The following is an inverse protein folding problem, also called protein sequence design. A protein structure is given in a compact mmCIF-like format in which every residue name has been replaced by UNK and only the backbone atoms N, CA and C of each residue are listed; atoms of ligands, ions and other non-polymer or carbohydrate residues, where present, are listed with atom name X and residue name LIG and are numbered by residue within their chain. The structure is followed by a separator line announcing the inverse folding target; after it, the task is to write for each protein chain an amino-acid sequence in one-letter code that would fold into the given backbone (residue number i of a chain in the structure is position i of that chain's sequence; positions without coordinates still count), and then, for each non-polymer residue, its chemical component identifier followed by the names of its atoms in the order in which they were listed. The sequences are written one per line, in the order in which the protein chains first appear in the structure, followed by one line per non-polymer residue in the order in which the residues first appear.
data_IF_311844745266
#
_entry.id   IF_311844745266
#
_cell.length_a   1.000
_cell.length_b   1.000
_cell.length_c   1.000
_cell.angle_alpha   90.00
_cell.angle_beta   90.00
_cell.angle_gamma   90.00
#
_symmetry.space_group_name_H-M   'P 1'
#
loop_
_entity.id
_entity.type
_entity.pdbx_description
1 polymer ?
#
# COMPACT_ATOMS: atom_id res chain seq x y z
N UNK A 1 -10.78 4.69 11.93
CA UNK A 1 -10.14 4.57 11.14
C UNK A 1 -10.67 3.89 9.92
N UNK A 2 -11.09 5.07 8.97
CA UNK A 2 -12.18 4.87 7.89
C UNK A 2 -11.22 4.34 6.81
N UNK A 3 -11.66 3.33 5.64
CA UNK A 3 -10.93 3.60 4.41
C UNK A 3 -12.35 4.10 3.37
N UNK A 4 -12.51 5.70 3.12
CA UNK A 4 -13.25 6.06 2.24
C UNK A 4 -13.52 6.15 0.82
N UNK A 5 -11.80 4.90 -0.10
CA UNK A 5 -12.18 4.66 -1.47
C UNK A 5 -10.76 3.92 -1.55
N UNK A 6 -10.75 3.70 -3.08
CA UNK A 6 -9.36 2.94 -3.07
C UNK A 6 -9.82 2.79 -4.58
N UNK A 7 -8.64 2.80 -5.73
CA UNK A 7 -9.19 2.45 -7.09
C UNK A 7 -7.69 1.45 -7.22
N UNK A 8 -7.44 0.74 -8.41
CA UNK A 8 -6.15 -0.17 -8.87
C UNK A 8 -6.32 -0.19 -10.44
N UNK A 9 -5.38 0.41 -10.85
CA UNK A 9 -4.93 0.65 -12.64
C UNK A 9 -4.73 -1.14 -12.91
N UNK A 10 -5.59 -0.76 -14.36
CA UNK A 10 -5.07 -2.38 -14.61
C UNK A 10 -4.12 -3.08 -15.33
N UNK A 11 -3.13 -3.54 -13.98
CA UNK A 11 -1.89 -4.22 -13.66
C UNK A 11 -1.23 -4.96 -15.51
N UNK A 12 -2.13 -5.40 -16.00
CA UNK A 12 -2.13 -6.39 -17.50
C UNK A 12 -0.97 -4.86 -18.44
N UNK A 13 -1.78 -3.67 -18.13
CA UNK A 13 -1.22 -2.63 -19.47
C UNK A 13 0.24 -2.30 -19.11
N UNK A 14 1.33 -2.14 -20.19
CA UNK A 14 2.18 -1.55 -20.37
C UNK A 14 2.51 -0.23 -20.46
N UNK A 15 2.53 0.52 -19.55
CA UNK A 15 2.05 2.02 -19.81
C UNK A 15 3.82 3.02 -20.85
N UNK A 16 4.73 1.96 -20.56
CA UNK A 16 6.05 2.69 -21.30
C UNK A 16 5.14 2.16 -22.59
N UNK A 17 4.97 1.08 -23.14
CA UNK A 17 4.10 1.05 -24.65
C UNK A 17 2.89 2.08 -25.17
N UNK A 18 2.44 2.39 -24.55
CA UNK A 18 1.07 3.69 -24.16
C UNK A 18 2.21 4.80 -24.19
N UNK A 19 3.13 5.22 -24.34
CA UNK A 19 3.73 6.59 -24.19
C UNK A 19 3.68 7.20 -22.71
N UNK A 20 2.97 6.26 -21.61
CA UNK A 20 2.92 7.23 -20.47
C UNK A 20 4.17 6.58 -19.50
N UNK A 21 4.39 7.09 -18.75
CA UNK A 21 5.42 7.46 -17.52
C UNK A 21 4.72 7.24 -15.79
N UNK A 22 4.96 7.48 -14.66
CA UNK A 22 5.30 7.36 -13.34
C UNK A 22 4.11 8.81 -13.15
N UNK A 23 4.34 9.24 -13.90
CA UNK A 23 3.18 11.03 -13.86
C UNK A 23 2.00 10.48 -14.19
N UNK A 24 2.19 10.25 -15.99
CA UNK A 24 0.71 9.37 -16.32
C UNK A 24 0.29 8.48 -14.89
N UNK A 25 0.49 7.54 -14.84
CA UNK A 25 0.05 6.66 -13.50
C UNK A 25 -0.47 7.05 -12.23
N UNK A 26 0.46 8.09 -11.52
CA UNK A 26 0.07 8.79 -10.45
C UNK A 26 -1.23 9.52 -10.92
N UNK A 27 -1.33 10.23 -12.04
CA UNK A 27 -2.45 11.21 -12.08
C UNK A 27 -3.69 10.45 -11.96
N UNK A 28 -3.64 9.04 -12.99
CA UNK A 28 -4.76 7.96 -13.17
C UNK A 28 -5.18 7.66 -11.34
N UNK A 29 -4.30 7.16 -10.89
CA UNK A 29 -4.67 6.60 -9.50
C UNK A 29 -5.01 7.33 -8.19
N UNK A 30 -4.11 8.90 -8.48
CA UNK A 30 -4.70 9.95 -7.41
C UNK A 30 -6.19 10.83 -7.54
N UNK A 31 -6.86 10.88 -8.84
CA UNK A 31 -7.78 11.18 -9.63
C UNK A 31 -8.70 9.94 -9.33
N UNK A 32 -9.15 9.19 -9.52
CA UNK A 32 -9.71 7.75 -9.54
C UNK A 32 -9.99 7.11 -8.25
N UNK A 33 -9.00 7.45 -7.44
CA UNK A 33 -9.18 7.43 -6.18
C UNK A 33 -10.07 8.46 -5.19
N UNK A 34 -9.55 9.64 -5.52
CA UNK A 34 -10.02 10.89 -4.78
C UNK A 34 -11.85 10.76 -5.28
N UNK A 35 -12.28 10.70 -6.33
CA UNK A 35 -13.29 10.24 -7.06
C UNK A 35 -14.06 9.08 -6.53
N UNK A 36 -13.72 8.22 -6.44
CA UNK A 36 -14.01 7.26 -5.31
C UNK A 36 -14.30 7.28 -4.01
N UNK A 37 -13.48 8.37 -3.19
CA UNK A 37 -13.55 8.72 -2.28
C UNK A 37 -14.55 10.13 -2.38
N UNK A 38 -15.19 10.51 -2.99
CA UNK A 38 -16.01 11.39 -3.18
C UNK A 38 -14.81 12.76 -2.55
N UNK A 39 -13.76 12.90 -1.93
CA UNK A 39 -12.93 14.03 -1.81
C UNK A 39 -12.58 15.01 -2.67
N UNK A 40 -12.23 15.78 -1.99
CA UNK A 40 -10.95 16.94 -3.72
C UNK A 40 -9.98 16.95 -2.51
N UNK A 41 -8.93 16.78 -3.49
CA UNK A 41 -7.51 16.58 -3.39
C UNK A 41 -6.91 17.49 -1.75
N UNK A 42 -7.34 18.72 -1.85
CA UNK A 42 -7.30 20.02 -0.70
C UNK A 42 -7.66 18.86 0.50
N UNK A 43 -8.62 18.34 0.56
CA UNK A 43 -8.62 17.60 1.38
C UNK A 43 -8.03 16.25 2.35
N UNK A 44 -6.87 15.94 1.73
CA UNK A 44 -5.99 15.33 1.89
C UNK A 44 -4.57 15.95 2.50
N UNK A 45 -4.69 15.94 4.19
CA UNK A 45 -3.08 16.16 4.91
C UNK A 45 -2.03 15.62 5.14
N UNK A 46 -2.08 14.64 4.47
CA UNK A 46 -0.53 13.79 4.17
C UNK A 46 -0.50 12.67 2.91
N UNK A 47 0.49 12.30 2.23
CA UNK A 47 0.69 11.12 1.26
C UNK A 47 1.81 10.75 1.98
N UNK A 48 1.04 9.12 1.33
CA UNK A 48 2.31 7.90 1.72
C UNK A 48 2.70 6.76 0.26
N UNK A 49 3.50 7.33 -0.48
CA UNK A 49 3.81 6.55 -1.87
C UNK A 49 4.77 5.58 -1.43
N UNK A 50 4.09 4.41 -1.74
CA UNK A 50 4.96 2.87 -1.51
C UNK A 50 5.36 2.19 -3.19
N UNK A 51 6.81 2.69 -3.40
CA UNK A 51 7.32 2.34 -4.38
C UNK A 51 8.75 1.23 -4.00
N UNK A 52 8.85 0.13 -5.00
CA UNK A 52 10.08 -0.91 -4.32
C UNK A 52 11.20 -0.20 -5.29
N UNK A 53 10.61 -0.36 -6.83
CA UNK A 53 11.95 -0.69 -7.52
C UNK A 53 12.09 0.84 -8.78
N UNK A 54 11.17 1.49 -8.73
CA UNK A 54 11.04 2.79 -9.98
C UNK A 54 12.46 3.41 -9.84
N UNK A 55 13.55 3.06 -8.99
CA UNK A 55 14.61 3.72 -9.31
C UNK A 55 15.68 2.54 -10.25
N UNK A 56 15.23 1.62 -10.28
CA UNK A 56 16.21 0.54 -10.87
C UNK A 56 15.59 0.32 -12.34
N UNK A 57 13.87 0.21 -12.77
CA UNK A 57 13.35 -0.09 -13.96
C UNK A 57 12.73 1.40 -14.52
N UNK A 58 12.83 2.92 -13.82
CA UNK A 58 12.78 3.72 -14.46
C UNK A 58 13.39 5.18 -13.79
N UNK A 59 14.20 4.52 -13.58
CA UNK A 59 15.67 5.86 -12.97
C UNK A 59 14.70 7.07 -12.44
N UNK A 60 13.88 6.48 -11.30
CA UNK A 60 13.34 7.17 -10.54
C UNK A 60 12.14 7.12 -9.10
N UNK A 61 13.29 8.24 -8.76
CA UNK A 61 13.25 8.02 -6.88
C UNK A 61 12.69 8.91 -6.00
N UNK A 62 12.33 9.90 -6.58
CA UNK A 62 11.57 11.02 -6.09
C UNK A 62 10.02 11.01 -6.53
N UNK A 63 9.78 9.89 -6.40
CA UNK A 63 8.40 9.37 -6.23
C UNK A 63 7.73 9.50 -5.28
N UNK A 64 7.70 10.21 -4.19
CA UNK A 64 7.14 10.50 -3.14
C UNK A 64 6.58 12.46 -3.34
N UNK A 65 7.24 12.64 -4.39
CA UNK A 65 7.43 14.27 -4.67
C UNK A 65 5.97 14.22 -5.70
N UNK A 66 6.17 13.02 -6.49
CA UNK A 66 5.20 12.81 -7.67
C UNK A 66 3.59 13.04 -7.67
N UNK A 67 2.79 12.76 -6.73
CA UNK A 67 1.41 13.05 -6.67
C UNK A 67 1.23 15.05 -6.84
N UNK A 68 2.18 15.79 -6.07
CA UNK A 68 2.36 16.97 -5.91
C UNK A 68 2.70 17.37 -7.41
N UNK A 69 3.42 16.58 -8.27
CA UNK A 69 3.72 17.30 -9.89
C UNK A 69 2.28 16.64 -10.54
N UNK A 70 1.59 15.97 -9.93
CA UNK A 70 0.15 15.98 -11.01
C UNK A 70 -1.07 16.35 -10.98
N UNK A 71 -0.96 17.26 -9.17
CA UNK A 71 -2.14 17.20 -8.90
C UNK A 71 -1.93 18.59 -7.91
N UNK A 72 -2.52 19.45 -8.40
CA UNK A 72 -2.18 21.14 -7.75
C UNK A 72 -2.89 20.78 -6.13
N UNK A 73 -3.79 20.20 -6.24
CA UNK A 73 -4.55 20.22 -4.70
C UNK A 73 -3.54 19.22 -3.42
N UNK A 74 -2.54 18.83 -4.03
CA UNK A 74 -1.16 18.16 -3.20
C UNK A 74 0.13 18.71 -3.07
N UNK A 75 -0.02 20.37 -3.45
CA UNK A 75 1.55 20.64 -4.03
C UNK A 75 1.86 20.91 -2.21
N UNK A 76 1.30 21.52 -1.40
CA UNK A 76 2.07 21.85 -0.04
C UNK A 76 1.15 20.79 1.15
N UNK A 77 1.05 19.93 0.37
CA UNK A 77 0.63 18.62 1.26
C UNK A 77 1.77 17.64 1.67
N UNK A 78 1.92 17.49 3.00
CA UNK A 78 3.78 16.49 3.37
C UNK A 78 3.57 15.21 2.75
N UNK A 79 5.03 14.69 1.75
CA UNK A 79 4.75 13.34 1.22
C UNK A 79 5.63 12.36 1.24
N UNK A 80 5.76 11.35 1.66
CA UNK A 80 6.91 10.43 2.00
C UNK A 80 6.90 9.29 1.48
N UNK A 81 8.01 8.74 0.76
CA UNK A 81 8.25 7.48 -0.04
C UNK A 81 8.48 6.49 1.06
N UNK A 82 7.79 5.13 0.40
CA UNK A 82 7.97 3.79 1.32
C UNK A 82 9.16 3.15 0.60
N UNK A 83 9.96 2.33 0.64
CA UNK A 83 10.36 1.37 0.28
C UNK A 83 10.98 0.11 0.89
N UNK A 84 9.75 -0.87 0.86
CA UNK A 84 9.79 -2.37 1.31
C UNK A 84 9.81 -3.48 0.59
N UNK A 85 10.60 -3.49 -0.66
CA UNK A 85 10.19 -4.65 -1.74
C UNK A 85 8.79 -4.57 -1.99
N UNK A 86 8.34 -5.99 -2.15
CA UNK A 86 6.77 -5.93 -2.27
C UNK A 86 5.97 -6.13 -1.29
N UNK A 87 6.56 -5.33 -0.04
CA UNK A 87 5.74 -5.12 1.50
C UNK A 87 5.59 -3.61 1.23
N UNK A 88 6.42 -2.42 0.00
CA UNK A 88 6.43 -0.83 0.10
C UNK A 88 4.67 -0.30 0.39
N UNK A 89 4.00 -0.98 -0.24
CA UNK A 89 2.44 -1.09 -0.04
C UNK A 89 1.99 -0.92 1.28
N UNK A 90 2.24 -1.64 1.60
CA UNK A 90 1.86 -2.00 3.40
C UNK A 90 2.36 -1.46 4.30
N UNK A 91 3.87 -1.26 3.86
CA UNK A 91 4.60 -0.19 4.83
C UNK A 91 4.07 1.26 4.44
N UNK A 92 3.68 1.77 3.66
CA UNK A 92 3.57 3.26 3.46
C UNK A 92 1.97 3.17 4.07
N UNK A 93 0.91 2.14 4.04
CA UNK A 93 -0.20 2.19 4.51
C UNK A 93 0.38 2.09 6.53
N UNK A 94 0.68 1.16 6.79
CA UNK A 94 1.22 0.92 8.02
C UNK A 94 1.68 2.82 8.58
N UNK A 95 2.61 3.25 7.75
CA UNK A 95 3.10 4.86 8.23
C UNK A 95 1.39 5.57 8.09
N UNK A 96 0.78 5.87 7.61
CA UNK A 96 -0.75 6.37 7.32
C UNK A 96 -1.21 6.03 8.35
N UNK A 97 -1.80 5.19 9.22
CA UNK A 97 -2.63 4.56 9.81
C UNK A 97 -1.68 4.98 11.69
N UNK A 98 0.05 5.20 11.27
CA UNK A 98 0.36 5.84 12.84
C UNK A 98 0.24 6.93 12.24
N UNK A 99 -0.29 7.76 11.54
CA UNK A 99 -0.27 9.38 10.98
C UNK A 99 -1.16 9.85 11.49
N UNK A 100 -2.67 8.74 11.36
CA UNK A 100 -3.91 9.32 11.90
C UNK A 100 -4.45 8.69 13.11
N UNK A 101 -3.71 7.85 13.24
CA UNK A 101 -4.17 7.16 14.95
C UNK A 101 -3.07 8.11 15.93
N UNK A 102 -2.04 9.29 16.07
CA UNK A 102 -1.39 10.12 16.99
C UNK A 102 -2.14 11.22 16.83
N UNK A 103 -3.51 11.23 15.74
CA UNK A 103 -3.69 12.83 16.01
C UNK A 103 -3.04 13.90 15.18
N UNK A 104 -2.11 13.39 14.21
CA UNK A 104 -1.24 14.51 13.82
C UNK A 104 -2.11 14.88 12.31
N UNK A 105 -3.00 13.99 11.78
CA UNK A 105 -3.50 14.20 10.72
C UNK A 105 -4.74 13.30 10.65
N UNK A 106 -5.81 13.67 9.92
CA UNK A 106 -7.01 13.62 9.75
C UNK A 106 -7.36 12.76 8.71
N UNK A 107 -6.74 13.04 7.38
CA UNK A 107 -7.24 12.41 6.01
C UNK A 107 -5.62 12.16 5.80
N UNK A 108 -5.82 10.98 4.96
CA UNK A 108 -4.16 10.36 4.51
C UNK A 108 -4.29 9.81 3.28
N UNK A 109 -3.86 10.20 2.43
CA UNK A 109 -3.88 9.08 0.88
C UNK A 109 -2.59 8.57 0.75
N UNK A 110 -2.75 6.97 0.80
CA UNK A 110 -1.44 6.22 0.29
C UNK A 110 -1.76 5.85 -1.37
N UNK A 111 -0.67 5.99 -1.99
CA UNK A 111 -0.63 5.77 -3.33
C UNK A 111 0.52 4.76 -3.58
N UNK A 112 0.16 3.84 -4.19
CA UNK A 112 1.17 2.61 -4.70
C UNK A 112 1.23 2.87 -5.95
N UNK A 113 2.74 2.43 -6.81
CA UNK A 113 2.51 2.86 -8.09
C UNK A 113 4.10 2.19 -8.19
N UNK A 114 4.20 1.19 -9.61
CA UNK A 114 5.40 0.60 -10.27
C UNK A 114 4.85 0.63 -11.08
N UNK A 115 6.22 0.83 -12.18
CA UNK A 115 6.26 0.39 -13.39
C UNK A 115 7.73 -0.76 -14.01
N UNK A 116 7.18 -1.67 -13.96
CA UNK A 116 8.28 -2.94 -13.81
C UNK A 116 8.80 -3.20 -15.49
N UNK A 117 7.43 -2.82 -16.54
CA UNK A 117 7.65 -3.45 -18.06
C UNK A 117 8.28 -1.72 -19.15
N UNK A 118 9.22 -1.44 -18.49
CA UNK A 118 10.14 -0.38 -19.26
C UNK A 118 11.33 -0.74 -19.35
N UNK A 119 11.77 -2.13 -18.82
CA UNK A 119 13.29 -2.64 -19.30
C UNK A 119 13.22 -3.75 -20.27
N UNK A 120 13.83 -4.61 -21.14
CA UNK A 120 13.58 -5.75 -21.31
C UNK A 120 13.69 -7.11 -20.39
N UNK A 121 13.10 -8.15 -20.22
CA UNK A 121 13.24 -9.26 -19.52
C UNK A 121 14.30 -9.51 -18.58
N UNK A 122 15.42 -10.02 -20.01
CA UNK A 122 16.58 -10.13 -18.70
C UNK A 122 17.30 -9.18 -18.03
N UNK A 123 16.89 -7.78 -18.28
CA UNK A 123 17.58 -6.73 -17.83
C UNK A 123 16.59 -6.30 -16.41
N UNK A 124 15.32 -7.01 -16.58
CA UNK A 124 14.42 -7.33 -15.45
C UNK A 124 14.54 -7.78 -14.48
N UNK A 125 15.03 -9.11 -15.11
CA UNK A 125 15.39 -10.43 -14.15
C UNK A 125 16.91 -10.03 -13.02
N UNK A 126 17.88 -9.40 -13.55
CA UNK A 126 19.13 -9.12 -13.10
C UNK A 126 18.66 -7.65 -11.80
N UNK A 127 17.49 -6.91 -12.20
CA UNK A 127 17.19 -5.96 -11.00
C UNK A 127 16.32 -6.50 -9.69
N UNK A 128 15.44 -7.71 -10.37
CA UNK A 128 15.22 -8.09 -9.18
C UNK A 128 15.91 -9.75 -8.54
N UNK A 129 16.90 -10.31 -9.11
CA UNK A 129 17.82 -11.39 -8.64
C UNK A 129 18.15 -11.29 -7.62
N UNK A 130 18.58 -12.42 -6.83
CA UNK A 130 20.04 -12.19 -5.90
C UNK A 130 20.94 -11.50 -6.87
N UNK A 131 21.70 -10.26 -6.07
CA UNK A 131 23.24 -10.00 -6.26
C UNK A 131 23.72 -10.79 -5.73
N UNK A 132 24.29 -12.40 -6.56
CA UNK A 132 25.26 -12.98 -7.03
C UNK A 132 26.42 -12.09 -7.41
N UNK A 133 27.39 -11.68 -7.17
CA UNK A 133 27.88 -11.35 -8.63
C UNK A 133 28.44 -12.41 -9.61
N UNK A 134 28.96 -11.88 -10.30
CA UNK A 134 29.21 -13.17 -11.63
C UNK A 134 28.97 -14.58 -11.39
N UNK A 135 27.97 -15.48 -11.31
CA UNK A 135 28.41 -16.71 -11.76
C UNK A 135 28.91 -17.54 -12.73
N UNK A 136 30.28 -17.07 -12.24
CA UNK A 136 30.86 -17.97 -12.95
C UNK A 136 30.52 -19.46 -12.89
N UNK A 137 29.96 -20.34 -14.19
CA UNK A 137 29.86 -21.66 -14.13
C UNK A 137 31.30 -21.89 -13.99
N UNK A 138 31.30 -22.56 -12.05
CA UNK A 138 32.22 -23.36 -11.74
C UNK A 138 32.03 -24.66 -11.93
N UNK A 139 32.55 -25.55 -11.92
CA UNK A 139 32.78 -27.06 -12.67
C UNK A 139 31.51 -27.51 -11.55
N UNK A 140 30.48 -28.41 -12.24
CA UNK A 140 29.82 -28.96 -11.46
C UNK A 140 30.32 -29.81 -10.30
N UNK A 141 29.86 -29.80 -8.98
CA UNK A 141 29.94 -30.79 -7.90
C UNK A 141 31.39 -30.48 -7.01
N UNK A 142 30.96 -29.58 -6.51
CA UNK A 142 31.45 -29.59 -5.08
C UNK A 142 30.36 -30.22 -3.82
N UNK A 143 30.96 -31.88 -4.01
CA UNK A 143 30.11 -32.58 -2.64
C UNK A 143 30.99 -31.57 -1.38
N UNK A 144 29.93 -30.94 -0.36
CA UNK A 144 30.01 -30.49 0.94
C UNK A 144 30.94 -31.14 1.19
N UNK A 145 31.84 -31.64 1.88
CA UNK A 145 32.49 -32.38 2.94
C UNK A 145 32.60 -31.87 4.30
N UNK A 146 31.42 -31.47 5.07
CA UNK A 146 31.26 -31.75 6.49
C UNK A 146 30.19 -32.27 6.73
N UNK A 147 30.25 -33.16 7.66
CA UNK A 147 29.38 -33.35 7.85
C UNK A 147 28.03 -32.71 9.16
N UNK A 148 26.58 -32.45 8.14
CA UNK A 148 25.98 -31.26 9.01
C UNK A 148 25.57 -31.89 10.27
N UNK A 149 25.53 -31.26 11.65
CA UNK A 149 25.25 -31.95 12.57
C UNK A 149 23.68 -31.71 12.93
N UNK A 150 23.21 -32.51 13.33
CA UNK A 150 21.25 -32.23 13.24
C UNK A 150 20.76 -31.28 14.16
N UNK A 151 20.12 -30.41 13.99
CA UNK A 151 19.45 -29.27 14.85
C UNK A 151 18.68 -28.11 13.88
N UNK A 152 19.05 -27.82 13.13
CA UNK A 152 18.73 -26.57 12.04
C UNK A 152 17.45 -26.87 11.27
N UNK A 153 16.01 -26.77 11.06
CA UNK A 153 15.43 -26.97 10.35
C UNK A 153 15.53 -25.57 8.72
N UNK A 154 15.86 -26.38 7.90
CA UNK A 154 15.98 -25.17 6.62
C UNK A 154 14.72 -25.45 6.47
N UNK A 155 13.72 -23.69 5.91
CA UNK A 155 13.18 -23.61 4.99
C UNK A 155 13.16 -22.10 5.15
N UNK A 156 13.20 -21.65 3.70
CA UNK A 156 13.00 -19.91 3.53
C UNK A 156 11.65 -20.47 1.74
N UNK A 157 10.67 -20.24 3.01
CA UNK A 157 9.86 -19.91 2.54
C UNK A 157 8.60 -18.64 2.81
N UNK A 158 9.29 -17.30 2.31
CA UNK A 158 8.55 -16.16 3.25
C UNK A 158 7.43 -15.64 2.21
N UNK A 159 6.28 -16.19 3.12
CA UNK A 159 4.74 -15.80 2.51
C UNK A 159 4.02 -15.30 3.82
N UNK A 160 3.12 -14.26 3.97
CA UNK A 160 2.38 -14.06 5.70
C UNK A 160 1.38 -14.64 6.11
N UNK A 161 2.03 -14.85 7.73
CA UNK A 161 0.87 -15.17 8.77
C UNK A 161 1.14 -14.12 9.57
N UNK A 162 -0.50 -13.82 9.94
CA UNK A 162 -0.53 -13.09 11.06
C UNK A 162 -1.51 -13.96 11.83
N UNK A 163 -0.95 -14.34 13.21
CA UNK A 163 -1.77 -15.19 14.14
C UNK A 163 -1.79 -14.32 15.53
N UNK A 164 -2.56 -13.98 15.49
CA UNK A 164 -2.93 -13.91 17.91
C UNK A 164 -3.70 -14.87 17.91
N UNK A 165 -3.05 -15.71 19.02
CA UNK A 165 -3.06 -16.83 19.51
C UNK A 165 -4.48 -17.86 19.57
N UNK A 166 -4.41 -19.65 18.74
CA UNK A 166 -4.60 -20.66 19.42
C UNK A 166 -6.42 -20.46 19.62
N UNK A 167 -7.13 -20.96 18.96
CA UNK A 167 -7.74 -22.23 18.29
C UNK A 167 -7.76 -23.15 17.31
N UNK A 168 -6.91 -24.08 17.44
CA UNK A 168 -6.43 -25.31 16.12
C UNK A 168 -7.89 -25.71 15.31
N UNK A 169 -7.70 -26.03 14.25
CA UNK A 169 -9.10 -26.92 13.90
C UNK A 169 -8.24 -28.24 13.37
N UNK A 170 -8.68 -29.74 14.06
CA UNK A 170 -8.24 -30.64 13.83
C UNK A 170 -8.75 -31.07 12.00
N UNK A 171 -7.80 -32.19 11.82
CA UNK A 171 -7.55 -32.14 10.48
C UNK A 171 -8.36 -33.61 9.81
N UNK A 172 -9.32 -32.99 9.76
CA UNK A 172 -10.84 -34.56 9.04
C UNK A 172 -11.98 -33.42 8.09
N UNK A 173 -12.19 -34.56 6.92
CA UNK A 173 -13.20 -33.86 6.04
C UNK A 173 -13.18 -32.35 4.79
N UNK A 174 -12.36 -32.72 3.68
CA UNK A 174 -13.29 -32.34 2.67
C UNK A 174 -14.11 -33.67 2.58
N UNK A 175 -15.38 -32.59 2.63
CA UNK A 175 -16.69 -33.76 1.80
C UNK A 175 -17.50 -31.90 0.93
N UNK A 176 -17.46 -31.22 0.11
CA UNK A 176 -18.52 -30.79 -0.58
C UNK A 176 -20.04 -30.92 0.22
N UNK A 177 -20.09 -29.75 0.51
CA UNK A 177 -21.39 -29.28 0.94
C UNK A 177 -22.85 -28.67 -0.29
N UNK A 178 -23.64 -29.28 0.36
CA UNK A 178 -24.99 -29.39 -1.28
C UNK A 178 -25.26 -27.74 -0.96
N UNK A 179 -25.76 -26.86 -2.14
CA UNK A 179 -25.87 -25.74 -1.97
C UNK A 179 -27.29 -25.70 -1.48
N UNK A 180 -27.43 -24.86 -0.55
CA UNK A 180 -28.20 -24.12 0.20
C UNK A 180 -29.60 -23.41 -0.05
N UNK A 181 -30.98 -24.48 -0.45
CA UNK A 181 -32.27 -23.65 -1.18
C UNK A 181 -32.65 -22.83 -0.21
N UNK A 182 -33.00 -21.38 -0.89
CA UNK A 182 -33.86 -19.97 0.28
C UNK A 182 -34.78 -20.64 0.43
N UNK A 183 -34.90 -20.54 1.60
CA UNK A 183 -36.30 -20.25 2.65
C UNK A 183 -36.72 -18.97 2.53
N UNK A 184 -37.94 -18.80 2.01
CA UNK A 184 -39.10 -17.32 1.99
C UNK A 184 -38.86 -16.33 3.38
N UNK A 185 -38.48 -15.15 2.58
CA UNK A 185 -38.47 -14.39 4.46
C UNK A 185 -40.04 -13.68 4.11
N UNK A 186 -40.55 -13.59 5.58
CA UNK A 186 -41.52 -13.19 6.06
C UNK A 186 -41.41 -11.75 6.10
N UNK A 187 -42.92 -11.01 5.38
CA UNK A 187 -43.18 -9.87 5.24
C UNK A 187 -43.38 -8.37 7.01
N UNK A 188 -42.65 -8.10 6.34
CA UNK A 188 -42.75 -6.88 8.22
C UNK A 188 -42.43 -5.07 7.67
N UNK A 189 -43.49 -4.58 7.54
CA UNK A 189 -43.71 -3.62 7.57
C UNK A 189 -42.64 -2.56 8.39
N UNK A 190 -42.78 -1.03 8.07
CA UNK A 190 -41.73 -0.28 8.32
C UNK A 190 -41.81 0.38 9.75
N UNK A 191 -40.85 0.12 10.79
CA UNK A 191 -41.13 1.34 11.90
C UNK A 191 -40.17 2.59 11.63
N UNK A 192 -40.74 3.28 12.58
CA UNK A 192 -40.34 5.19 12.10
C UNK A 192 -38.55 4.96 12.75
N UNK A 193 -37.80 5.83 12.14
CA UNK A 193 -37.12 6.12 12.41
C UNK A 193 -37.31 7.92 13.52
N UNK A 194 -36.94 8.18 14.38
CA UNK A 194 -36.58 9.34 15.06
C UNK A 194 -35.58 10.47 14.59
N UNK A 195 -35.70 11.06 14.06
CA UNK A 195 -34.92 12.91 13.78
C UNK A 195 -33.62 13.10 14.86
N UNK A 196 -32.51 13.17 14.25
CA UNK A 196 -31.05 13.58 15.52
C UNK A 196 -31.52 15.21 15.67
N UNK A 197 -32.10 16.23 17.10
CA UNK A 197 -31.49 16.67 17.15
C UNK A 197 -30.46 17.61 17.31
N UNK A 198 -29.89 18.75 16.83
CA UNK A 198 -28.59 18.97 16.43
C UNK A 198 -28.22 19.77 17.97
N UNK A 199 -26.83 19.02 18.48
CA UNK A 199 -26.30 20.26 19.62
C UNK A 199 -24.71 20.09 18.83
N UNK A 200 -24.67 21.67 18.70
CA UNK A 200 -23.72 22.32 18.35
C UNK A 200 -22.15 22.11 19.72
N UNK A 201 -21.13 21.76 19.05
CA UNK A 201 -19.94 21.74 20.46
C UNK A 201 -19.59 23.44 20.15
N UNK A 202 -19.46 24.12 20.99
CA UNK A 202 -18.50 25.08 20.97
C UNK A 202 -16.98 24.77 21.34
N UNK A 203 -16.09 24.95 20.41
CA UNK A 203 -14.39 24.61 20.38
C UNK A 203 -14.08 26.00 21.37
N UNK A 204 -13.52 26.27 22.03
CA UNK A 204 -12.41 27.04 22.78
C UNK A 204 -11.62 27.33 21.93
N UNK A 205 -10.98 28.61 21.53
CA UNK A 205 -10.04 28.72 20.65
C UNK A 205 -9.00 28.25 21.19
N UNK A 206 -7.93 27.83 20.81
CA UNK A 206 -6.93 27.45 21.41
C UNK A 206 -5.32 28.30 21.61
N UNK A 207 -4.49 28.73 22.79
CA UNK A 207 -3.81 29.67 22.41
C UNK A 207 -2.43 29.40 21.59
N UNK A 208 -2.73 30.23 21.13
CA UNK A 208 -1.63 30.96 20.15
C UNK A 208 -0.33 30.36 20.35
N UNK A 209 0.76 29.65 19.99
CA UNK A 209 2.40 29.72 20.30
C UNK A 209 2.96 30.61 19.44
N UNK A 210 2.90 32.13 20.00
CA UNK A 210 3.93 33.13 18.97
C UNK A 210 4.65 32.49 18.17
N UNK A 211 5.40 32.45 17.18
CA UNK A 211 6.30 32.34 16.99
C UNK A 211 7.41 33.87 16.54
N UNK A 212 7.97 33.93 17.83
CA UNK A 212 9.29 34.99 17.53
C UNK A 212 10.47 34.53 18.32
N UNK A 213 11.33 34.46 17.87
CA UNK A 213 13.25 34.25 18.20
C UNK A 213 13.52 32.86 17.76
N UNK A 214 14.06 32.92 16.64
CA UNK A 214 15.55 32.00 16.05
C UNK A 214 16.59 33.16 14.94
N UNK A 215 16.38 33.97 14.63
CA UNK A 215 17.88 34.72 14.26
C UNK A 215 18.39 35.35 14.87
N UNK A 216 19.58 34.02 15.22
CA UNK A 216 21.37 34.79 15.21
C UNK A 216 21.90 33.44 14.76
#
# INVERSE_FOLDING_TARGET
MWILGGYQSDFARNLTREGHDFAALTAEVVDATLATAKLDAAGIEVVHVGNAFGEMFARQGHLGAMPATVCDGLWDTPASRHEAACASGSVAALAAMADLRSGAYDTALVVGIELEKTVPGDTAAQHLGPRHGPVTRGPTRATCGRPCSPGWPTSTTAGTDWTMRTCGPSPSSTSPTPAATPTPRPAGGPSPIPSPTTTTPTRSPRAGCDASTAAK
#
